data_IF_369636542427
#
_entry.id   IF_369636542427
#
_cell.length_a   1.000
_cell.length_b   1.000
_cell.length_c   1.000
_cell.angle_alpha   90.00
_cell.angle_beta   90.00
_cell.angle_gamma   90.00
#
_symmetry.space_group_name_H-M   'P 1'
#
loop_
_entity.id
_entity.type
_entity.pdbx_description
1 polymer ?
#
# COMPACT_ATOMS: atom_id res chain seq x y z
N UNK A 1 -30.45 10.65 -21.46
CA UNK A 1 -29.51 10.08 -20.24
C UNK A 1 -27.93 9.96 -21.03
N UNK A 2 -26.97 10.54 -20.41
CA UNK A 2 -25.55 10.98 -21.27
C UNK A 2 -24.98 9.53 -21.45
N UNK A 3 -24.31 9.24 -22.05
CA UNK A 3 -23.60 7.89 -22.79
C UNK A 3 -22.92 7.56 -21.31
N UNK A 4 -21.72 8.59 -20.74
CA UNK A 4 -20.97 8.38 -19.32
C UNK A 4 -22.09 8.08 -18.50
N UNK A 5 -23.22 8.40 -18.18
CA UNK A 5 -23.61 7.84 -17.19
C UNK A 5 -24.76 6.58 -17.31
N UNK A 6 -24.94 6.66 -18.97
CA UNK A 6 -25.00 5.08 -19.00
C UNK A 6 -23.58 3.78 -19.18
N UNK A 7 -22.74 4.31 -19.30
CA UNK A 7 -21.54 3.31 -19.03
C UNK A 7 -21.38 2.60 -17.82
N UNK A 8 -21.91 3.90 -16.48
CA UNK A 8 -21.39 4.29 -15.35
C UNK A 8 -22.50 3.35 -14.44
N UNK A 9 -23.94 3.17 -15.08
CA UNK A 9 -25.02 2.54 -14.52
C UNK A 9 -24.94 1.00 -14.77
N UNK A 10 -24.15 1.04 -16.09
CA UNK A 10 -24.29 -0.18 -16.61
C UNK A 10 -22.80 -1.08 -16.06
N UNK A 11 -21.68 -0.19 -15.54
CA UNK A 11 -20.80 -0.52 -15.13
C UNK A 11 -21.12 -1.04 -13.10
N UNK A 12 -21.95 -0.62 -12.68
CA UNK A 12 -22.55 -1.04 -11.56
C UNK A 12 -23.39 -1.84 -11.53
N UNK A 13 -24.60 -1.90 -12.37
CA UNK A 13 -25.22 -2.81 -13.09
C UNK A 13 -24.69 -4.06 -13.61
N UNK A 14 -23.93 -4.09 -13.82
CA UNK A 14 -23.14 -5.50 -14.06
C UNK A 14 -21.78 -5.86 -12.79
N UNK A 15 -21.35 -5.31 -11.92
CA UNK A 15 -20.54 -5.62 -10.99
C UNK A 15 -21.60 -5.76 -10.24
N UNK A 16 -23.33 -4.75 -9.56
CA UNK A 16 -24.22 -5.56 -9.14
C UNK A 16 -24.62 -6.58 -9.16
N UNK A 17 -24.94 -6.59 -10.24
CA UNK A 17 -25.12 -8.31 -10.99
C UNK A 17 -24.39 -9.41 -10.75
N UNK A 18 -23.19 -9.35 -11.59
CA UNK A 18 -21.77 -9.73 -11.27
C UNK A 18 -21.87 -10.86 -9.91
N UNK A 19 -22.02 -9.70 -8.47
CA UNK A 19 -21.59 -10.09 -7.56
C UNK A 19 -23.06 -10.76 -7.13
N UNK A 20 -24.48 -10.30 -7.20
CA UNK A 20 -25.21 -11.20 -6.70
C UNK A 20 -25.80 -12.22 -7.89
N UNK A 21 -25.46 -12.29 -8.95
CA UNK A 21 -25.67 -13.68 -9.41
C UNK A 21 -24.27 -14.61 -8.99
N UNK A 22 -23.15 -14.21 -8.16
CA UNK A 22 -22.15 -14.70 -8.19
C UNK A 22 -22.62 -15.10 -6.78
N UNK A 23 -23.21 -14.50 -5.77
CA UNK A 23 -23.44 -14.97 -4.52
C UNK A 23 -24.66 -15.74 -4.35
N UNK A 24 -25.51 -15.79 -5.28
CA UNK A 24 -26.87 -16.53 -5.45
C UNK A 24 -26.55 -17.88 -5.94
N UNK A 25 -25.87 -17.88 -6.61
CA UNK A 25 -24.87 -19.37 -7.53
C UNK A 25 -24.40 -19.99 -6.63
N UNK A 26 -23.44 -19.68 -5.93
CA UNK A 26 -22.63 -20.06 -4.81
C UNK A 26 -23.57 -20.21 -3.48
N UNK A 27 -24.63 -19.56 -2.87
CA UNK A 27 -25.32 -19.66 -2.35
C UNK A 27 -26.38 -21.17 -2.46
N UNK A 28 -26.91 -21.12 -3.23
CA UNK A 28 -27.20 -22.57 -4.03
C UNK A 28 -26.72 -23.83 -4.50
N UNK A 29 -25.58 -23.52 -4.81
CA UNK A 29 -24.45 -24.77 -5.22
C UNK A 29 -23.76 -25.23 -3.35
N UNK A 30 -24.01 -24.26 -2.74
CA UNK A 30 -23.30 -24.39 -1.45
C UNK A 30 -24.26 -25.18 -0.74
N UNK A 31 -25.87 -24.63 -0.38
CA UNK A 31 -26.33 -25.26 -0.06
C UNK A 31 -27.33 -26.83 -0.63
N UNK A 32 -27.02 -26.64 -1.52
CA UNK A 32 -27.26 -28.58 -2.53
C UNK A 32 -26.48 -29.54 -2.12
N UNK A 33 -25.15 -28.67 -1.77
CA UNK A 33 -23.92 -30.14 -1.86
C UNK A 33 -23.19 -30.10 -0.47
N UNK A 34 -24.48 -29.89 0.71
CA UNK A 34 -24.11 -30.08 2.00
C UNK A 34 -22.72 -30.98 2.93
N UNK A 35 -21.98 -29.71 2.47
CA UNK A 35 -20.66 -29.83 2.86
C UNK A 35 -20.41 -30.49 4.41
N UNK A 36 -20.02 -31.70 4.78
CA UNK A 36 -20.15 -31.62 6.17
C UNK A 36 -18.79 -31.69 6.59
N UNK A 37 -17.97 -31.02 6.60
CA UNK A 37 -16.82 -30.52 7.10
C UNK A 37 -17.26 -28.78 6.83
N UNK A 38 -17.86 -28.37 8.21
CA UNK A 38 -18.13 -26.97 8.87
C UNK A 38 -19.29 -26.57 7.73
N UNK A 39 -20.39 -26.10 8.35
CA UNK A 39 -21.38 -25.18 7.85
C UNK A 39 -20.55 -23.49 7.62
N UNK A 40 -19.38 -23.10 7.78
CA UNK A 40 -19.03 -21.88 8.01
C UNK A 40 -18.14 -21.67 7.07
N UNK A 41 -17.20 -22.63 7.06
CA UNK A 41 -15.34 -23.04 6.34
C UNK A 41 -15.91 -23.24 4.69
N UNK A 42 -16.63 -24.39 4.80
CA UNK A 42 -17.30 -24.55 3.16
C UNK A 42 -18.19 -23.58 2.68
N UNK A 43 -19.47 -22.94 3.41
CA UNK A 43 -19.78 -21.76 3.05
C UNK A 43 -18.68 -20.56 2.43
N UNK A 44 -17.93 -20.22 3.27
CA UNK A 44 -16.92 -19.22 3.05
C UNK A 44 -15.93 -19.35 1.72
N UNK A 45 -15.31 -20.44 1.77
CA UNK A 45 -14.48 -20.50 0.53
C UNK A 45 -15.24 -21.20 -0.62
N UNK A 46 -16.55 -21.60 -0.68
CA UNK A 46 -17.86 -21.33 -2.01
C UNK A 46 -18.01 -19.87 -2.52
N UNK A 47 -18.40 -19.11 -1.55
CA UNK A 47 -18.65 -17.28 -1.53
C UNK A 47 -17.36 -17.00 -2.37
N UNK A 48 -15.90 -16.83 -1.84
CA UNK A 48 -14.76 -16.29 -2.61
C UNK A 48 -14.71 -17.09 -3.68
N UNK A 49 -14.64 -18.50 -4.03
CA UNK A 49 -14.46 -18.96 -5.51
C UNK A 49 -15.51 -18.41 -6.16
N UNK A 50 -16.68 -18.33 -5.78
CA UNK A 50 -18.12 -18.02 -6.57
C UNK A 50 -17.81 -16.13 -6.85
N UNK A 51 -17.29 -15.51 -6.16
CA UNK A 51 -16.56 -14.02 -6.27
C UNK A 51 -16.06 -14.24 -7.41
N UNK A 52 -14.84 -14.78 -7.38
CA UNK A 52 -13.48 -14.74 -8.54
C UNK A 52 -13.68 -14.86 -9.23
N UNK A 53 -14.68 -16.07 -9.52
CA UNK A 53 -15.13 -16.56 -11.26
C UNK A 53 -16.33 -16.29 -11.64
N UNK A 54 -17.00 -15.00 -11.07
CA UNK A 54 -18.15 -14.33 -11.35
C UNK A 54 -17.38 -12.96 -12.07
N UNK A 55 -16.57 -12.71 -10.86
CA UNK A 55 -15.85 -11.26 -10.95
C UNK A 55 -15.03 -11.32 -12.45
N UNK A 56 -14.07 -12.64 -12.93
CA UNK A 56 -13.36 -12.69 -13.90
C UNK A 56 -14.31 -12.85 -14.80
N UNK A 57 -15.50 -13.54 -15.13
CA UNK A 57 -16.62 -13.63 -16.06
C UNK A 57 -17.15 -12.62 -16.98
N UNK A 58 -17.44 -11.52 -16.08
CA UNK A 58 -18.00 -10.75 -16.00
C UNK A 58 -17.38 -9.48 -16.71
N UNK A 59 -16.33 -9.50 -15.99
CA UNK A 59 -14.54 -8.72 -17.09
C UNK A 59 -14.51 -9.39 -18.32
N UNK A 60 -14.38 -10.42 -18.41
CA UNK A 60 -14.40 -11.13 -19.90
C UNK A 60 -15.22 -10.45 -20.81
N UNK A 61 -16.85 -10.65 -20.13
CA UNK A 61 -17.83 -10.26 -20.92
C UNK A 61 -17.90 -8.70 -21.22
N UNK A 62 -17.46 -7.92 -20.68
CA UNK A 62 -17.21 -6.85 -20.39
C UNK A 62 -15.97 -6.59 -21.16
N UNK A 63 -15.37 -7.09 -21.45
CA UNK A 63 -13.78 -6.82 -22.63
C UNK A 63 -14.47 -7.45 -24.13
N UNK A 64 -15.32 -8.40 -23.88
CA UNK A 64 -15.85 -8.68 -25.47
C UNK A 64 -16.68 -7.61 -25.78
N UNK A 65 -17.69 -6.77 -25.16
CA UNK A 65 -18.75 -6.09 -25.75
C UNK A 65 -17.94 -4.48 -25.49
N UNK A 66 -16.83 -3.99 -25.04
CA UNK A 66 -16.31 -2.90 -25.25
C UNK A 66 -14.49 -3.29 -25.64
N UNK A 67 -13.91 -3.13 -26.58
CA UNK A 67 -12.80 -3.41 -27.26
C UNK A 67 -11.94 -2.28 -27.09
N UNK A 68 -11.06 -2.65 -25.62
CA UNK A 68 -9.93 -2.13 -25.34
C UNK A 68 -10.13 -1.24 -24.16
N UNK A 69 -11.48 -1.88 -23.35
CA UNK A 69 -11.24 -1.99 -21.95
C UNK A 69 -10.61 -3.26 -21.28
N UNK A 70 -10.04 -3.85 -21.40
CA UNK A 70 -9.26 -4.61 -21.04
C UNK A 70 -8.37 -5.04 -21.86
N UNK A 71 -7.15 -5.39 -21.49
CA UNK A 71 -5.94 -5.13 -22.47
C UNK A 71 -5.57 -7.26 -22.80
N UNK A 72 -5.24 -7.62 -23.97
CA UNK A 72 -5.08 -9.00 -24.10
C UNK A 72 -4.38 -9.83 -22.96
N UNK A 73 -3.21 -9.04 -22.18
CA UNK A 73 -2.91 -9.45 -20.69
C UNK A 73 -3.34 -9.85 -19.95
N UNK A 74 -4.30 -8.73 -20.04
CA UNK A 74 -5.39 -9.00 -18.42
C UNK A 74 -6.96 -9.78 -18.90
N UNK A 75 -6.97 -10.33 -20.35
CA UNK A 75 -7.76 -11.10 -20.35
C UNK A 75 -7.75 -12.51 -20.46
N UNK A 76 -6.17 -13.23 -20.33
CA UNK A 76 -5.45 -14.13 -20.33
C UNK A 76 -5.41 -14.55 -19.03
N UNK A 77 -4.92 -13.69 -18.03
CA UNK A 77 -4.65 -13.34 -16.70
C UNK A 77 -6.48 -13.80 -16.17
N UNK A 78 -7.36 -13.10 -16.53
CA UNK A 78 -8.94 -13.50 -15.90
C UNK A 78 -9.23 -14.56 -16.37
N UNK A 79 -9.23 -15.58 -17.59
CA UNK A 79 -9.16 -16.63 -17.76
C UNK A 79 -8.76 -17.61 -16.98
N UNK A 80 -7.25 -17.78 -16.36
CA UNK A 80 -6.48 -18.37 -15.63
C UNK A 80 -6.97 -18.64 -14.19
N UNK A 81 -7.52 -17.26 -14.01
CA UNK A 81 -8.27 -17.33 -12.96
C UNK A 81 -9.25 -18.42 -12.85
N UNK A 82 -10.06 -17.90 -13.75
CA UNK A 82 -11.54 -18.90 -13.70
C UNK A 82 -10.95 -20.78 -13.61
N UNK A 83 -9.61 -20.54 -14.65
CA UNK A 83 -9.43 -21.95 -14.61
C UNK A 83 -8.71 -22.27 -13.46
N UNK A 84 -7.97 -21.88 -12.38
CA UNK A 84 -8.03 -22.16 -11.23
C UNK A 84 -8.92 -22.49 -10.49
N UNK A 85 -10.02 -21.78 -10.35
CA UNK A 85 -11.60 -21.85 -9.37
C UNK A 85 -12.21 -22.98 -10.09
N UNK A 86 -11.88 -23.37 -11.31
CA UNK A 86 -12.62 -24.45 -12.07
C UNK A 86 -12.25 -25.86 -11.76
N UNK A 87 -10.41 -25.71 -11.18
CA UNK A 87 -9.67 -27.01 -10.71
C UNK A 87 -9.91 -27.26 -9.12
N UNK A 88 -10.55 -26.12 -8.52
CA UNK A 88 -10.75 -26.30 -6.64
C UNK A 88 -11.86 -27.63 -7.08
N UNK A 89 -11.50 -28.76 -6.47
CA UNK A 89 -12.23 -30.07 -6.64
C UNK A 89 -13.72 -29.64 -5.48
N UNK A 90 -14.73 -30.31 -6.42
CA UNK A 90 -16.21 -30.26 -5.86
C UNK A 90 -16.95 -30.87 -4.94
N UNK A 91 -16.15 -31.93 -4.50
CA UNK A 91 -16.58 -33.05 -3.26
C UNK A 91 -15.45 -32.74 -2.72
N UNK A 92 -15.70 -33.03 -1.03
CA UNK A 92 -14.92 -33.04 0.17
C UNK A 92 -13.48 -34.16 -0.50
N UNK A 93 -12.66 -33.83 -0.86
CA UNK A 93 -11.64 -34.40 -0.38
C UNK A 93 -10.69 -34.35 0.86
N UNK A 94 -10.61 -35.80 1.88
CA UNK A 94 -9.77 -34.90 2.65
C UNK A 94 -8.04 -35.11 2.92
N UNK A 95 -7.95 -35.17 1.40
CA UNK A 95 -6.27 -35.04 0.85
C UNK A 95 -5.99 -33.55 -0.36
N UNK A 96 -7.30 -32.74 0.03
CA UNK A 96 -7.55 -31.33 -0.85
C UNK A 96 -7.04 -30.29 -0.29
N UNK A 97 -5.80 -29.65 -0.68
CA UNK A 97 -5.18 -28.65 -0.32
C UNK A 97 -6.41 -27.17 -0.91
N UNK A 98 -7.11 -27.08 0.01
CA UNK A 98 -8.41 -25.82 -0.96
C UNK A 98 -7.68 -24.80 0.09
N UNK A 99 -7.26 -24.29 1.19
CA UNK A 99 -6.56 -23.23 1.70
C UNK A 99 -5.15 -22.76 0.52
N UNK A 100 -4.52 -23.82 0.03
CA UNK A 100 -3.32 -23.42 -0.70
C UNK A 100 -4.00 -23.00 -2.40
N UNK A 101 -4.71 -23.50 -2.51
CA UNK A 101 -5.45 -23.27 -3.67
C UNK A 101 -5.91 -22.06 -3.79
N UNK A 102 -7.16 -21.84 -2.53
CA UNK A 102 -7.27 -20.51 -2.30
C UNK A 102 -6.09 -19.09 -2.34
N UNK A 103 -5.51 -19.92 -1.60
CA UNK A 103 -4.46 -18.83 -1.51
C UNK A 103 -3.96 -18.70 -2.92
N UNK A 104 -3.14 -20.06 -3.84
CA UNK A 104 -2.64 -19.89 -5.09
C UNK A 104 -3.57 -18.98 -6.20
N UNK A 105 -4.96 -18.85 -5.48
CA UNK A 105 -5.86 -17.44 -6.52
C UNK A 105 -5.56 -16.37 -6.17
N UNK A 106 -5.94 -16.11 -4.68
CA UNK A 106 -5.50 -15.02 -4.42
C UNK A 106 -4.09 -14.36 -4.29
N UNK A 107 -3.12 -14.86 -4.56
CA UNK A 107 -1.88 -14.61 -4.71
C UNK A 107 -1.37 -13.84 -6.30
N UNK A 108 -2.45 -14.86 -7.44
CA UNK A 108 -1.92 -14.37 -8.47
C UNK A 108 -2.50 -13.10 -8.46
N UNK A 109 -3.33 -12.60 -7.57
CA UNK A 109 -3.96 -10.63 -7.66
C UNK A 109 -2.85 -10.31 -6.30
N UNK A 110 -1.46 -10.39 -6.44
CA UNK A 110 -1.01 -8.92 -5.56
C UNK A 110 0.34 -8.37 -6.25
N UNK A 111 -0.82 -7.35 -6.79
CA UNK A 111 -0.12 -6.02 -7.61
C UNK A 111 0.57 -4.95 -7.20
N UNK A 112 1.86 -4.32 -6.75
CA UNK A 112 2.28 -3.48 -5.67
C UNK A 112 2.40 -2.35 -6.88
N UNK A 113 1.77 -1.13 -6.85
CA UNK A 113 2.53 0.25 -7.16
C UNK A 113 3.07 1.12 -5.90
N UNK A 114 4.30 1.34 -6.61
CA UNK A 114 5.23 2.25 -5.59
C UNK A 114 5.16 4.01 -6.11
N UNK A 115 5.38 4.88 -5.34
CA UNK A 115 5.19 6.12 -5.84
C UNK A 115 6.51 6.89 -5.37
N UNK A 116 7.80 6.36 -5.06
CA UNK A 116 9.46 6.39 -4.36
C UNK A 116 10.11 5.58 -5.09
N UNK A 117 11.12 5.72 -5.12
CA UNK A 117 12.73 5.35 -5.91
C UNK A 117 13.06 4.13 -4.67
N UNK A 118 13.20 4.89 -3.18
CA UNK A 118 13.99 3.65 -2.32
C UNK A 118 13.01 2.72 -1.62
N UNK A 119 12.03 2.71 -1.91
CA UNK A 119 10.68 1.73 -1.51
C UNK A 119 10.18 0.96 -2.66
N UNK A 120 10.18 1.25 -3.84
CA UNK A 120 10.17 0.47 -5.32
C UNK A 120 11.68 -0.31 -5.30
N UNK A 121 13.00 0.04 -5.05
CA UNK A 121 13.74 -0.71 -4.31
C UNK A 121 13.59 -1.83 -3.96
N UNK A 122 13.20 -1.48 -2.66
CA UNK A 122 13.15 -2.02 -1.42
C UNK A 122 12.15 -3.43 -2.38
N UNK A 123 10.94 -3.04 -2.81
CA UNK A 123 9.51 -3.99 -3.15
C UNK A 123 10.21 -4.70 -4.41
N UNK A 124 10.45 -4.47 -5.41
CA UNK A 124 11.04 -4.74 -6.59
C UNK A 124 12.31 -6.08 -6.31
N UNK A 125 13.09 -5.69 -5.24
CA UNK A 125 13.66 -7.15 -4.66
C UNK A 125 13.28 -8.19 -4.28
N UNK A 126 12.05 -7.42 -3.38
CA UNK A 126 11.35 -8.62 -2.61
C UNK A 126 10.06 -9.36 -3.56
N UNK A 127 9.46 -8.89 -3.78
CA UNK A 127 8.66 -9.59 -4.98
C UNK A 127 8.88 -10.65 -5.64
N UNK A 128 10.18 -10.12 -5.94
CA UNK A 128 10.90 -11.52 -6.82
C UNK A 128 11.13 -12.97 -6.20
N UNK A 129 11.25 -12.62 -5.13
CA UNK A 129 11.41 -13.87 -3.97
C UNK A 129 9.60 -14.58 -3.24
N UNK A 130 8.89 -13.50 -3.36
CA UNK A 130 7.54 -14.01 -3.05
C UNK A 130 6.62 -14.43 -4.24
N UNK A 131 6.57 -15.65 -3.97
CA UNK A 131 5.65 -16.36 -4.88
C UNK A 131 4.15 -15.76 -5.08
N UNK A 132 4.16 -15.03 -4.01
CA UNK A 132 2.54 -14.39 -3.76
C UNK A 132 1.97 -12.93 -4.44
N UNK A 133 3.09 -12.58 -5.40
CA UNK A 133 3.06 -11.44 -5.59
C UNK A 133 3.25 -11.38 -7.41
N UNK A 134 3.18 -10.38 -8.42
CA UNK A 134 3.16 -10.27 -9.26
C UNK A 134 4.68 -9.60 -9.52
N UNK A 135 5.84 -10.09 -10.54
CA UNK A 135 7.22 -9.40 -9.89
C UNK A 135 6.93 -8.13 -10.60
N UNK A 136 6.14 -7.78 -11.58
CA UNK A 136 6.27 -6.11 -11.95
C UNK A 136 5.46 -5.29 -11.10
N UNK A 137 6.36 -4.36 -10.61
CA UNK A 137 6.08 -2.97 -9.68
C UNK A 137 6.27 -1.98 -10.58
N UNK A 138 5.17 -1.64 -10.66
CA UNK A 138 4.15 -0.43 -11.39
C UNK A 138 4.92 1.22 -10.34
N UNK A 139 5.60 1.89 -11.09
CA UNK A 139 6.30 3.44 -10.04
C UNK A 139 5.09 4.22 -11.07
N UNK A 140 4.54 5.26 -9.98
CA UNK A 140 4.24 6.65 -11.01
C UNK A 140 5.07 7.79 -11.21
N UNK A 141 5.15 8.15 -11.89
CA UNK A 141 6.71 9.45 -11.75
C UNK A 141 5.85 10.68 -12.50
N UNK A 142 5.77 11.74 -12.06
CA UNK A 142 5.02 12.93 -12.68
C UNK A 142 5.79 13.24 -13.61
N UNK A 143 5.29 13.47 -14.95
CA UNK A 143 5.92 13.14 -15.89
C UNK A 143 7.60 14.34 -15.75
N UNK A 144 8.34 14.65 -16.17
CA UNK A 144 9.40 15.86 -16.15
C UNK A 144 10.41 15.52 -17.10
N UNK A 145 11.23 16.53 -17.62
CA UNK A 145 12.00 16.36 -18.92
C UNK A 145 13.31 16.53 -18.26
N UNK A 146 13.89 15.70 -18.32
CA UNK A 146 15.79 15.74 -17.80
C UNK A 146 16.63 15.77 -19.05
N UNK A 147 17.60 16.21 -18.89
CA UNK A 147 18.11 17.01 -20.48
C UNK A 147 17.58 16.17 -21.93
N UNK A 148 16.44 16.64 -21.88
CA UNK A 148 15.51 16.75 -23.47
C UNK A 148 14.71 15.50 -23.30
N UNK A 149 14.85 14.50 -22.02
CA UNK A 149 14.34 13.37 -22.12
C UNK A 149 12.68 13.23 -21.52
N UNK A 150 12.21 12.40 -21.09
CA UNK A 150 10.84 12.05 -20.23
C UNK A 150 11.93 11.20 -19.35
N UNK A 151 11.80 11.58 -17.85
CA UNK A 151 12.02 11.41 -17.10
C UNK A 151 11.70 9.27 -17.08
N UNK A 152 10.79 9.10 -17.34
CA UNK A 152 9.81 8.11 -17.14
C UNK A 152 10.89 6.93 -18.05
N UNK A 153 11.08 7.95 -19.17
CA UNK A 153 11.63 6.92 -20.18
C UNK A 153 13.07 6.73 -20.05
N UNK A 154 13.38 7.68 -19.25
CA UNK A 154 14.99 7.34 -18.47
C UNK A 154 14.97 6.14 -17.82
N UNK A 155 14.47 6.59 -16.85
CA UNK A 155 14.13 5.56 -15.52
C UNK A 155 13.40 4.15 -16.36
N UNK A 156 12.96 3.79 -17.34
CA UNK A 156 12.89 2.80 -17.38
C UNK A 156 14.04 1.95 -18.73
N UNK A 157 14.80 2.82 -19.35
CA UNK A 157 15.59 2.30 -19.85
C UNK A 157 17.26 2.04 -19.09
N UNK A 158 17.64 2.55 -17.88
CA UNK A 158 18.34 3.08 -17.28
C UNK A 158 18.13 1.97 -16.34
N UNK A 159 16.81 1.65 -15.49
CA UNK A 159 16.63 1.80 -14.25
C UNK A 159 17.06 2.21 -13.10
N UNK A 160 16.88 3.59 -13.14
CA UNK A 160 17.69 4.46 -12.62
C UNK A 160 16.87 5.75 -12.15
N UNK A 161 16.52 6.56 -11.30
CA UNK A 161 15.72 7.37 -11.05
C UNK A 161 17.07 8.72 -10.78
N UNK A 162 17.25 8.73 -11.93
CA UNK A 162 18.58 10.37 -12.29
C UNK A 162 18.38 11.30 -11.23
N UNK A 163 17.62 11.59 -11.15
CA UNK A 163 17.06 12.92 -10.70
C UNK A 163 16.69 13.25 -9.09
N UNK A 164 15.96 12.14 -8.57
CA UNK A 164 16.09 11.71 -7.60
C UNK A 164 16.34 10.65 -6.31
N UNK A 165 16.88 9.73 -6.97
CA UNK A 165 18.24 8.72 -6.27
C UNK A 165 19.38 8.15 -7.59
N UNK A 166 20.09 9.13 -7.40
CA UNK A 166 21.35 9.21 -8.20
C UNK A 166 22.13 8.39 -8.00
N UNK A 167 22.89 7.30 -9.15
CA UNK A 167 23.81 6.13 -8.18
C UNK A 167 23.25 5.11 -8.17
N UNK A 168 21.80 4.84 -7.97
CA UNK A 168 21.17 3.80 -7.31
C UNK A 168 20.57 3.13 -8.34
N UNK A 169 20.65 2.06 -8.79
CA UNK A 169 19.97 1.25 -10.00
C UNK A 169 18.06 0.54 -9.27
N UNK A 170 17.25 0.94 -9.88
CA UNK A 170 16.08 -0.14 -9.45
C UNK A 170 16.33 -1.07 -10.25
N UNK A 171 15.56 -2.02 -9.78
CA UNK A 171 14.89 -3.70 -10.22
C UNK A 171 14.75 -3.70 -11.52
N UNK A 172 14.72 -4.27 -12.13
CA UNK A 172 14.70 -4.60 -13.46
C UNK A 172 13.10 -4.75 -13.93
N UNK A 173 11.86 -5.09 -12.89
CA UNK A 173 10.76 -5.57 -13.10
C UNK A 173 10.15 -4.18 -12.20
N UNK A 174 10.84 -3.05 -12.24
CA UNK A 174 10.45 -1.88 -11.54
C UNK A 174 9.93 -0.85 -12.98
N UNK A 175 8.96 -0.73 -13.36
CA UNK A 175 8.01 0.01 -14.38
C UNK A 175 7.67 1.68 -14.45
N UNK A 176 8.13 2.20 -14.67
CA UNK A 176 8.12 4.03 -14.19
C UNK A 176 6.75 3.85 -15.35
N UNK A 177 5.60 4.84 -15.11
CA UNK A 177 4.38 5.17 -15.54
C UNK A 177 3.99 7.02 -15.32
N UNK A 178 3.81 7.32 -16.25
CA UNK A 178 3.10 9.10 -16.10
C UNK A 178 2.17 8.33 -15.75
N UNK A 179 1.23 7.70 -16.17
CA UNK A 179 -0.20 8.22 -15.46
C UNK A 179 -0.53 7.03 -14.35
N UNK A 180 -0.96 8.07 -13.58
CA UNK A 180 -1.57 7.39 -12.08
C UNK A 180 -2.48 6.32 -11.86
N UNK A 181 -3.49 7.19 -12.87
CA UNK A 181 -4.85 5.37 -13.06
C UNK A 181 -4.55 4.31 -13.60
N UNK A 182 -3.30 4.44 -14.51
CA UNK A 182 -2.66 2.82 -14.74
C UNK A 182 -1.57 2.25 -13.46
N UNK A 183 -1.20 3.02 -13.10
CA UNK A 183 -0.49 2.89 -11.94
C UNK A 183 -1.30 1.77 -11.31
N UNK A 184 -2.26 2.14 -10.57
CA UNK A 184 -3.19 1.89 -9.85
C UNK A 184 -4.34 0.41 -10.03
N UNK A 185 -4.81 0.77 -11.15
CA UNK A 185 -6.03 0.11 -11.71
C UNK A 185 -6.09 -1.72 -12.03
N UNK A 186 -5.18 -1.45 -11.43
CA UNK A 186 -4.97 -3.09 -11.85
C UNK A 186 -4.15 -3.50 -10.04
N UNK A 187 -3.61 -2.75 -9.48
CA UNK A 187 -3.30 -2.68 -8.10
C UNK A 187 -3.83 -3.25 -6.83
N UNK A 188 -3.49 -4.54 -5.75
CA UNK A 188 -3.99 -4.44 -4.76
C UNK A 188 -3.28 -4.04 -3.85
N UNK A 189 -1.69 -3.15 -3.70
CA UNK A 189 -1.29 -3.09 -2.62
C UNK A 189 -0.53 -1.53 -3.16
N UNK A 190 -0.53 -0.66 -2.23
CA UNK A 190 -0.28 0.60 -2.73
C UNK A 190 -0.03 1.43 -2.15
N UNK A 191 1.59 1.40 -2.52
CA UNK A 191 2.13 2.53 -1.54
C UNK A 191 2.40 4.07 -1.77
N UNK A 192 1.86 4.68 -1.07
CA UNK A 192 1.22 6.22 -1.24
C UNK A 192 3.20 6.40 -0.54
N UNK A 193 3.61 7.52 -1.56
CA UNK A 193 5.02 7.80 -0.55
C UNK A 193 5.21 9.12 -1.78
N UNK A 194 4.54 10.42 -1.73
CA UNK A 194 4.80 11.49 -1.76
C UNK A 194 4.56 12.48 -0.84
N UNK A 195 5.69 13.92 -1.56
CA UNK A 195 4.98 15.34 -0.80
C UNK A 195 3.85 15.42 -1.05
N UNK A 196 3.37 16.08 0.79
CA UNK A 196 1.85 15.74 1.37
C UNK A 196 1.43 16.99 1.17
N UNK A 197 1.66 18.23 0.22
CA UNK A 197 1.09 19.19 -0.67
C UNK A 197 0.63 18.85 -1.96
N UNK A 198 0.86 17.16 -2.14
CA UNK A 198 0.44 16.83 -3.69
C UNK A 198 -0.89 15.70 -3.80
N UNK A 199 -0.81 15.24 -2.56
CA UNK A 199 -2.08 13.94 -2.01
C UNK A 199 -3.18 14.27 -2.23
N UNK A 200 -3.41 15.63 -2.30
CA UNK A 200 -5.21 15.56 -2.68
C UNK A 200 -4.92 15.60 -3.82
N UNK A 201 -4.49 15.91 -4.75
CA UNK A 201 -4.39 15.84 -6.15
C UNK A 201 -4.82 14.60 -6.83
N UNK A 202 -3.63 13.98 -5.99
CA UNK A 202 -3.62 12.44 -6.81
C UNK A 202 -4.59 11.39 -6.34
N UNK A 203 -5.00 11.53 -5.06
CA UNK A 203 -6.72 11.28 -4.54
C UNK A 203 -7.53 11.26 -4.98
N UNK A 204 -7.86 12.58 -5.48
CA UNK A 204 -9.33 12.62 -6.70
C UNK A 204 -8.59 12.00 -7.94
N UNK A 205 -7.35 12.12 -8.61
CA UNK A 205 -7.31 11.53 -9.95
C UNK A 205 -6.97 10.33 -9.99
N UNK A 206 -6.98 9.51 -9.09
CA UNK A 206 -7.23 7.76 -9.13
C UNK A 206 -8.36 7.54 -8.07
N UNK A 207 -9.65 8.02 -7.67
CA UNK A 207 -10.64 8.14 -6.90
C UNK A 207 -11.57 7.09 -7.95
N UNK A 208 -12.22 6.25 -7.44
CA UNK A 208 -13.22 5.56 -8.75
C UNK A 208 -12.50 3.79 -9.44
N UNK A 209 -10.91 4.20 -9.66
CA UNK A 209 -10.14 3.51 -10.45
C UNK A 209 -9.35 2.55 -9.87
N UNK A 210 -9.64 1.97 -8.58
CA UNK A 210 -9.13 1.29 -7.83
C UNK A 210 -9.78 -0.03 -7.81
N UNK A 211 -8.72 -1.25 -7.63
CA UNK A 211 -9.64 -2.55 -7.21
C UNK A 211 -10.45 -2.48 -5.92
N UNK A 212 -11.70 -3.09 -6.13
CA UNK A 212 -12.71 -3.19 -4.80
C UNK A 212 -11.72 -3.79 -3.37
N UNK A 213 -10.71 -4.86 -4.02
CA UNK A 213 -9.75 -5.44 -2.71
C UNK A 213 -8.59 -4.56 -2.46
N UNK A 214 -8.62 -3.49 -3.35
CA UNK A 214 -7.26 -2.88 -2.91
C UNK A 214 -6.99 -2.18 -1.21
N UNK A 215 -5.55 -2.33 -0.88
CA UNK A 215 -4.85 -1.70 0.08
C UNK A 215 -4.05 -0.47 0.03
N UNK A 216 -3.88 -0.21 0.84
CA UNK A 216 -2.70 1.07 0.81
C UNK A 216 -1.92 0.86 2.23
N UNK A 217 -0.35 1.39 1.68
CA UNK A 217 0.44 1.76 2.85
C UNK A 217 1.22 3.75 2.73
N UNK A 218 0.60 4.00 3.27
CA UNK A 218 1.21 5.73 3.59
C UNK A 218 2.26 5.74 3.84
N UNK A 219 3.52 6.54 3.14
CA UNK A 219 5.16 6.52 4.03
C UNK A 219 4.83 8.19 4.33
N UNK A 220 4.11 8.67 3.85
CA UNK A 220 3.73 10.38 4.13
C UNK A 220 4.44 10.70 5.64
N UNK A 221 5.38 11.58 5.88
CA UNK A 221 5.39 12.34 6.73
C UNK A 221 4.89 13.84 7.13
N UNK A 222 3.73 13.79 7.70
CA UNK A 222 2.94 14.59 8.02
C UNK A 222 1.60 14.54 8.38
N UNK A 223 1.03 15.95 9.11
CA UNK A 223 -0.45 16.04 9.41
C UNK A 223 -0.78 16.92 8.79
N UNK A 224 -2.44 16.77 8.39
CA UNK A 224 -3.37 17.27 7.63
C UNK A 224 -3.75 18.47 8.95
N UNK A 225 -3.91 19.90 8.67
CA UNK A 225 -4.79 20.53 9.56
C UNK A 225 -5.94 21.63 9.18
N UNK A 226 -7.21 21.31 9.55
CA UNK A 226 -8.36 21.91 9.28
C UNK A 226 -8.74 22.81 10.19
N UNK A 227 -9.80 23.55 10.09
CA UNK A 227 -10.82 24.14 11.37
C UNK A 227 -11.69 22.70 11.93
N UNK A 228 -11.29 21.42 11.47
CA UNK A 228 -12.25 20.33 12.40
C UNK A 228 -10.99 19.29 13.03
N UNK A 229 -9.96 19.96 12.91
CA UNK A 229 -8.62 19.52 13.72
C UNK A 229 -7.54 19.24 12.78
N UNK A 230 -6.65 17.89 13.82
CA UNK A 230 -5.69 16.91 12.56
C UNK A 230 -6.24 15.89 11.97
N UNK A 231 -5.92 15.82 11.17
CA UNK A 231 -6.40 14.48 10.23
C UNK A 231 -4.52 13.93 9.23
N UNK A 232 -4.49 12.75 10.00
CA UNK A 232 -3.72 12.11 9.40
C UNK A 232 -3.82 11.58 7.81
N UNK A 233 -2.45 11.57 7.49
CA UNK A 233 -2.60 10.92 6.25
C UNK A 233 -3.04 9.77 5.46
N UNK A 234 -2.97 8.86 6.34
CA UNK A 234 -3.49 7.78 6.19
C UNK A 234 -5.58 8.14 6.51
N UNK A 235 -5.91 9.03 7.52
CA UNK A 235 -7.09 8.85 7.22
C UNK A 235 -7.64 9.81 6.05
N UNK A 236 -6.83 10.48 5.58
CA UNK A 236 -6.93 11.32 4.17
C UNK A 236 -7.10 10.58 3.46
N UNK A 237 -6.11 9.33 2.99
CA UNK A 237 -6.41 8.56 1.92
C UNK A 237 -7.85 7.64 2.15
N UNK A 238 -7.79 7.27 3.39
CA UNK A 238 -9.13 6.14 3.86
C UNK A 238 -10.49 6.91 3.44
N UNK A 239 -10.61 8.54 3.82
CA UNK A 239 -11.60 8.77 3.17
C UNK A 239 -12.30 8.99 1.81
N UNK A 240 -10.60 9.27 1.14
CA UNK A 240 -10.72 9.22 -0.02
C UNK A 240 -11.02 8.43 -0.67
N UNK A 241 -10.48 7.25 -0.51
CA UNK A 241 -10.56 6.55 -1.35
C UNK A 241 -11.57 5.10 -0.98
N UNK A 242 -11.90 4.99 0.48
CA UNK A 242 -12.64 4.32 0.81
C UNK A 242 -11.97 2.46 0.83
N UNK A 243 -10.55 2.84 1.00
CA UNK A 243 -9.61 0.95 1.10
C UNK A 243 -9.28 1.31 2.24
N UNK A 244 -8.42 -0.06 2.97
CA UNK A 244 -7.94 0.08 4.23
C UNK A 244 -6.68 0.63 4.00
N UNK A 245 -5.96 1.58 5.12
CA UNK A 245 -4.60 2.10 5.02
C UNK A 245 -3.38 1.69 6.13
N UNK A 246 -2.38 0.90 5.79
CA UNK A 246 -1.57 1.23 6.38
C UNK A 246 -0.36 2.66 6.87
N UNK A 247 0.17 2.42 7.67
CA UNK A 247 1.59 3.78 7.89
C UNK A 247 2.95 2.86 7.83
N UNK A 248 3.45 3.45 7.58
CA UNK A 248 5.11 3.07 7.84
C UNK A 248 6.09 4.38 7.57
N UNK A 249 6.21 4.20 9.46
CA UNK A 249 7.46 5.07 9.45
C UNK A 249 8.71 5.10 10.73
N UNK A 250 9.78 5.83 10.52
CA UNK A 250 11.28 5.32 10.97
C UNK A 250 12.26 6.03 10.29
N UNK A 251 13.35 5.58 11.40
CA UNK A 251 14.54 6.46 10.95
C UNK A 251 15.45 6.06 9.91
N UNK A 252 13.99 6.75 8.40
CA UNK A 252 14.28 6.64 7.37
C UNK A 252 15.32 7.24 6.64
N UNK A 253 16.36 7.27 6.56
CA UNK A 253 17.32 7.98 5.48
C UNK A 253 17.72 7.79 4.23
N UNK A 254 16.61 8.14 2.96
CA UNK A 254 16.37 7.42 1.99
C UNK A 254 17.52 7.03 1.19
N UNK A 255 18.49 7.84 1.22
CA UNK A 255 20.24 7.23 0.64
C UNK A 255 20.67 5.79 1.49
N UNK A 256 20.57 6.56 2.84
CA UNK A 256 21.22 5.13 3.43
C UNK A 256 20.73 3.69 3.26
N UNK A 257 18.97 3.82 3.19
CA UNK A 257 18.27 2.54 2.98
C UNK A 257 18.83 2.05 1.43
N UNK A 258 19.33 2.89 0.36
CA UNK A 258 20.03 3.09 -0.78
C UNK A 258 20.97 1.96 -1.41
N UNK A 259 21.85 2.39 -0.19
CA UNK A 259 23.27 2.39 0.16
C UNK A 259 23.24 0.74 0.86
N UNK A 260 22.25 0.18 1.47
CA UNK A 260 21.86 -1.07 2.12
C UNK A 260 22.34 -0.78 3.38
N UNK A 261 22.67 -0.05 3.79
CA UNK A 261 23.22 0.58 5.55
C UNK A 261 21.79 -0.23 6.49
N UNK A 262 22.25 -0.58 7.57
CA UNK A 262 21.69 -0.92 8.30
C UNK A 262 20.20 0.23 8.82
N UNK A 263 19.12 -0.22 9.01
CA UNK A 263 18.46 0.50 9.52
C UNK A 263 16.73 -0.15 9.99
N UNK A 264 16.05 -0.10 10.35
CA UNK A 264 14.82 -0.40 11.25
C UNK A 264 13.58 0.51 11.09
N UNK A 265 12.38 -0.46 10.91
CA UNK A 265 11.17 0.47 10.42
C UNK A 265 10.10 0.45 11.17
N UNK A 266 8.97 1.09 11.54
CA UNK A 266 7.69 0.28 12.13
C UNK A 266 6.75 0.73 11.19
N UNK A 267 5.57 -0.50 11.30
CA UNK A 267 4.71 -0.67 10.30
C UNK A 267 3.36 -0.08 11.33
N UNK A 268 2.17 0.73 10.79
CA UNK A 268 1.03 0.94 11.53
C UNK A 268 0.01 0.02 10.77
N UNK A 269 -0.74 -1.21 11.41
CA UNK A 269 -1.29 -1.83 10.40
C UNK A 269 -2.12 -2.32 11.59
N UNK A 270 -3.96 -2.27 11.31
CA UNK A 270 -4.51 -3.11 12.21
C UNK A 270 -5.15 -4.18 12.40
N UNK A 271 -5.02 -4.75 11.06
CA UNK A 271 -5.29 -5.89 10.34
C UNK A 271 -4.13 -6.79 10.49
N UNK A 272 -3.74 -7.77 11.25
CA UNK A 272 -2.78 -8.54 11.54
C UNK A 272 -1.90 -9.52 10.55
N UNK A 273 -2.95 -10.10 9.81
CA UNK A 273 -2.69 -10.75 7.94
C UNK A 273 -2.41 -9.85 7.34
N UNK A 274 -2.88 -8.74 7.01
CA UNK A 274 -2.71 -7.65 6.68
C UNK A 274 -0.86 -6.81 6.64
N UNK A 275 -0.85 -6.74 8.10
CA UNK A 275 0.52 -6.36 8.43
C UNK A 275 1.54 -7.21 8.44
N UNK A 276 1.31 -8.59 8.01
CA UNK A 276 2.65 -9.96 7.47
C UNK A 276 3.05 -9.91 5.97
N UNK A 277 1.45 -9.04 5.28
CA UNK A 277 1.86 -8.85 3.97
C UNK A 277 2.88 -7.62 3.73
N UNK A 278 2.29 -6.71 4.45
CA UNK A 278 3.65 -5.09 4.00
C UNK A 278 4.28 -5.57 5.08
N UNK A 279 4.49 -6.27 6.17
CA UNK A 279 5.96 -7.00 5.97
C UNK A 279 6.90 -7.46 5.23
N UNK A 280 6.29 -8.63 4.25
CA UNK A 280 7.23 -9.28 3.33
C UNK A 280 8.00 -8.08 2.43
N UNK A 281 6.69 -6.87 2.03
CA UNK A 281 7.44 -6.79 0.62
C UNK A 281 8.27 -5.65 1.34
N UNK A 282 8.86 -5.25 2.41
CA UNK A 282 9.47 -4.12 3.16
C UNK A 282 10.71 -4.55 3.83
N UNK A 283 10.22 -5.87 4.58
CA UNK A 283 11.63 -6.38 5.47
C UNK A 283 12.91 -6.62 4.20
N UNK A 284 14.03 -6.67 5.07
CA UNK A 284 15.03 -6.72 4.24
C UNK A 284 16.41 -7.44 5.03
N UNK A 285 17.17 -7.62 4.98
CA UNK A 285 18.58 -7.70 6.22
C UNK A 285 18.97 -6.34 6.40
N UNK A 286 18.84 -5.50 6.04
CA UNK A 286 19.10 -4.21 6.24
C UNK A 286 18.39 -3.51 6.26
N UNK A 287 16.66 -3.08 5.80
CA UNK A 287 15.43 -2.61 6.52
C UNK A 287 14.72 -3.51 7.49
N UNK A 288 15.07 -3.96 8.87
CA UNK A 288 14.09 -4.60 9.43
C UNK A 288 12.69 -4.20 9.43
N UNK A 289 11.79 -4.78 10.03
CA UNK A 289 10.31 -4.13 9.61
C UNK A 289 9.93 -4.25 11.23
N UNK A 290 9.52 -3.80 12.26
CA UNK A 290 8.78 -4.12 13.37
C UNK A 290 7.23 -3.41 13.16
N UNK A 291 6.22 -4.51 13.05
CA UNK A 291 4.65 -4.38 12.68
C UNK A 291 3.62 -3.80 14.09
N UNK A 292 3.35 -3.12 14.64
CA UNK A 292 2.11 -2.84 15.45
C UNK A 292 0.90 -2.72 14.70
N UNK A 293 -0.39 -2.60 15.74
CA UNK A 293 -1.72 -1.79 15.61
C UNK A 293 -1.94 -0.76 15.45
N UNK A 294 -1.07 0.03 16.05
CA UNK A 294 -1.79 1.46 15.93
C UNK A 294 -1.08 2.28 14.90
N UNK A 295 -1.48 2.17 13.57
CA UNK A 295 -1.50 3.10 12.50
C UNK A 295 -1.23 4.71 12.22
N UNK A 296 -2.46 5.27 14.01
CA UNK A 296 -2.65 6.81 13.77
C UNK A 296 -1.40 7.25 14.69
N UNK A 297 -0.55 6.48 15.69
CA UNK A 297 0.25 6.71 16.57
C UNK A 297 1.75 6.50 15.67
N UNK A 298 1.72 5.69 14.84
CA UNK A 298 2.75 5.64 13.99
C UNK A 298 3.08 7.40 13.15
N UNK A 299 2.17 7.37 12.83
CA UNK A 299 1.66 8.64 12.44
C UNK A 299 2.30 9.48 13.25
N UNK A 300 1.36 10.01 13.87
CA UNK A 300 2.25 11.12 14.81
C UNK A 300 3.59 11.21 15.28
N UNK A 301 4.07 10.24 15.24
CA UNK A 301 5.55 9.98 15.70
C UNK A 301 6.56 10.61 14.83
N UNK A 302 6.14 10.25 13.21
CA UNK A 302 6.68 10.50 12.05
C UNK A 302 6.75 12.34 11.51
N UNK A 303 5.84 12.45 11.45
CA UNK A 303 4.66 14.17 11.86
C UNK A 303 5.58 14.82 12.35
N UNK A 304 5.60 14.94 13.89
CA UNK A 304 5.88 15.68 14.79
C UNK A 304 7.21 15.93 15.53
N UNK A 305 8.03 14.59 15.10
CA UNK A 305 9.60 14.29 15.26
C UNK A 305 9.90 15.87 14.85
N UNK A 306 9.73 15.83 13.26
CA UNK A 306 10.04 17.25 12.39
C UNK A 306 10.60 18.30 13.26
N UNK A 307 9.26 18.86 14.02
CA UNK A 307 9.48 20.12 14.81
C UNK A 307 10.26 20.11 15.94
N UNK A 308 10.99 18.52 16.62
CA UNK A 308 11.80 18.97 17.58
C UNK A 308 13.06 18.78 16.59
N UNK A 309 13.57 18.27 15.71
CA UNK A 309 14.35 18.14 15.04
C UNK A 309 14.97 20.19 14.84
N UNK A 310 13.90 21.01 14.33
CA UNK A 310 14.21 22.23 14.37
C UNK A 310 14.85 23.07 15.23
N UNK A 311 14.06 22.65 16.53
CA UNK A 311 14.54 22.57 17.93
C UNK A 311 15.86 22.28 18.62
N UNK A 312 16.01 21.07 18.35
CA UNK A 312 17.59 20.61 18.29
C UNK A 312 18.80 21.78 17.01
N UNK A 313 18.15 21.75 16.09
CA UNK A 313 18.77 22.51 15.32
C UNK A 313 19.23 23.78 15.19
N UNK A 314 18.53 24.71 16.42
CA UNK A 314 18.32 25.86 16.81
C UNK A 314 19.46 25.61 18.68
N UNK A 315 19.76 24.73 18.86
CA UNK A 315 20.46 24.62 19.79
C UNK A 315 21.75 24.06 19.20
N UNK A 316 22.01 23.77 17.89
CA UNK A 316 23.52 23.56 17.92
C UNK A 316 23.97 25.07 17.16
N UNK A 317 22.80 25.39 16.05
CA UNK A 317 23.06 27.06 15.61
C UNK A 317 23.29 27.69 17.06
N UNK A 318 23.44 27.95 17.90
CA UNK A 318 23.37 28.85 19.40
C UNK A 318 24.90 28.14 20.01
N UNK A 319 25.41 26.88 19.41
CA UNK A 319 26.61 26.40 20.08
C UNK A 319 26.22 25.98 21.48
N UNK A 320 25.23 25.90 22.22
CA UNK A 320 24.47 25.17 23.47
C UNK A 320 24.97 23.88 23.66
N UNK A 321 25.68 23.03 23.41
CA UNK A 321 26.26 21.60 23.43
C UNK A 321 25.25 20.49 23.22
N UNK A 322 25.68 19.16 23.94
CA UNK A 322 25.31 18.26 24.13
C UNK A 322 24.00 17.99 24.47
N UNK A 323 24.26 18.53 25.85
CA UNK A 323 23.44 18.27 27.51
C UNK A 323 22.16 18.98 27.33
N UNK A 324 22.15 20.46 26.70
CA UNK A 324 21.30 21.11 26.47
C UNK A 324 20.66 20.67 25.33
N UNK A 325 21.45 20.31 23.97
CA UNK A 325 20.26 19.39 22.75
C UNK A 325 19.63 17.95 23.11
N UNK A 326 20.10 17.32 24.47
CA UNK A 326 19.13 16.08 24.75
C UNK A 326 17.86 16.45 25.73
N UNK A 327 18.50 17.21 26.73
CA UNK A 327 17.08 17.99 27.00
C UNK A 327 16.20 18.38 26.36
N UNK A 328 16.32 19.25 24.67
CA UNK A 328 15.58 19.68 24.28
C UNK A 328 14.42 18.16 23.35
N UNK A 329 15.52 17.43 22.72
CA UNK A 329 15.08 16.11 22.46
C UNK A 329 14.10 15.60 23.26
N UNK A 330 14.54 14.87 24.56
CA UNK A 330 13.76 14.96 25.59
C UNK A 330 12.62 14.93 26.26
N UNK A 331 12.35 16.39 26.12
CA UNK A 331 11.35 17.16 26.23
C UNK A 331 10.14 17.43 25.28
N UNK A 332 10.96 17.66 24.09
CA UNK A 332 9.84 17.77 22.16
C UNK A 332 9.40 15.96 22.31
N UNK A 333 10.09 15.04 22.41
CA UNK A 333 9.46 13.77 22.80
C UNK A 333 8.24 13.70 23.96
N UNK A 334 8.99 14.10 24.86
CA UNK A 334 7.60 14.15 25.51
C UNK A 334 6.00 14.92 25.42
N UNK A 335 6.22 15.95 24.98
CA UNK A 335 5.41 16.63 24.07
C UNK A 335 5.08 16.46 22.53
N UNK A 336 5.58 15.41 22.48
CA UNK A 336 4.78 14.33 21.03
C UNK A 336 3.78 13.90 21.52
N UNK A 337 4.61 12.88 22.59
CA UNK A 337 3.75 11.80 23.34
C UNK A 337 2.40 12.13 24.06
N UNK A 338 2.57 13.61 24.25
CA UNK A 338 1.58 14.20 25.69
C UNK A 338 0.16 15.07 23.96
N UNK A 339 0.62 15.23 22.94
CA UNK A 339 -0.01 15.88 22.00
C UNK A 339 -0.86 14.93 21.07
N UNK A 340 0.00 13.86 20.73
CA UNK A 340 -0.64 12.95 20.20
C UNK A 340 -2.39 12.24 20.75
N UNK A 341 -1.58 12.21 22.36
CA UNK A 341 -2.76 11.32 22.72
C UNK A 341 -4.10 12.68 22.89
N UNK A 342 -3.63 13.86 23.00
CA UNK A 342 -4.02 14.78 23.87
C UNK A 342 -5.24 15.22 22.16
N UNK A 343 -4.95 14.92 20.98
CA UNK A 343 -5.38 15.43 19.83
C UNK A 343 -5.96 14.36 18.95
N UNK A 344 -5.64 12.77 18.63
CA UNK A 344 -5.86 12.22 18.18
C UNK A 344 -7.43 11.65 19.13
N UNK A 345 -8.61 11.28 18.08
CA UNK A 345 -9.51 10.17 18.63
C UNK A 345 -9.30 8.74 18.61
N UNK A 346 -8.54 8.53 18.35
CA UNK A 346 -8.15 7.18 17.91
C UNK A 346 -7.04 6.88 19.54
N UNK A 347 -7.42 5.49 20.06
CA UNK A 347 -6.03 5.36 21.04
C UNK A 347 -5.03 4.79 20.78
N UNK A 348 -4.07 5.78 20.92
CA UNK A 348 -2.59 5.48 20.91
C UNK A 348 -2.07 4.75 21.92
N UNK A 349 -1.21 3.84 21.69
CA UNK A 349 -0.11 2.96 22.58
C UNK A 349 1.05 3.87 23.03
N UNK A 350 1.11 4.00 23.93
CA UNK A 350 2.28 4.70 24.87
C UNK A 350 3.68 3.70 24.22
N UNK A 351 3.53 2.43 23.91
CA UNK A 351 4.55 1.46 23.33
C UNK A 351 5.00 2.55 22.04
N UNK A 352 3.98 2.47 21.63
CA UNK A 352 4.31 2.89 19.62
C UNK A 352 5.84 3.52 20.16
N UNK A 353 5.62 4.73 20.75
CA UNK A 353 7.01 6.19 20.45
C UNK A 353 8.04 5.08 21.06
N UNK A 354 7.87 4.44 21.78
CA UNK A 354 9.12 3.54 21.86
C UNK A 354 10.01 2.77 20.54
N UNK A 355 9.02 2.55 19.92
CA UNK A 355 9.33 2.00 18.44
C UNK A 355 10.73 2.44 17.03
N UNK A 356 10.64 2.46 16.44
CA UNK A 356 11.56 2.95 15.15
C UNK A 356 10.67 4.30 15.19
N UNK A 357 9.22 4.69 14.90
CA UNK A 357 9.12 5.43 14.14
C UNK A 357 9.28 6.49 15.28
N UNK A 358 9.11 6.10 16.66
CA UNK A 358 9.02 7.07 17.56
C UNK A 358 10.47 7.73 18.13
N UNK A 359 11.03 7.46 18.97
CA UNK A 359 12.43 7.52 19.80
C UNK A 359 13.45 7.32 18.69
N UNK A 360 13.33 6.38 18.12
CA UNK A 360 14.74 6.26 16.87
C UNK A 360 14.52 8.04 15.87
N UNK A 361 13.46 7.43 15.26
CA UNK A 361 13.12 8.99 13.58
C UNK A 361 13.65 10.14 14.60
N UNK A 362 13.60 10.20 15.77
CA UNK A 362 13.15 11.65 16.72
C UNK A 362 14.81 11.94 16.47
N UNK A 363 15.67 10.85 17.02
CA UNK A 363 17.21 10.88 17.59
C UNK A 363 18.26 11.00 16.28
N UNK A 364 17.69 10.45 15.01
CA UNK A 364 18.34 10.45 13.91
C UNK A 364 18.08 11.32 13.09
N UNK A 365 16.88 11.94 12.73
CA UNK A 365 16.36 13.67 12.38
C UNK A 365 17.42 14.71 13.06
N UNK A 366 17.27 14.52 14.78
CA UNK A 366 17.76 15.79 15.76
C UNK A 366 19.34 15.78 15.47
N UNK A 367 20.02 14.50 14.99
CA UNK A 367 20.83 14.66 14.54
C UNK A 367 21.45 14.91 12.80
N UNK A 368 21.10 14.48 12.27
CA UNK A 368 21.51 13.96 10.50
C UNK A 368 20.19 14.63 10.00
N UNK A 369 18.83 15.31 10.65
CA UNK A 369 18.23 15.26 9.76
C UNK A 369 18.43 16.44 8.57
N UNK A 370 17.43 17.07 7.50
CA UNK A 370 17.53 18.60 6.88
C UNK A 370 16.79 19.27 7.02
N UNK A 371 16.09 19.05 8.81
CA UNK A 371 15.37 19.98 9.05
C UNK A 371 15.53 21.17 9.82
#
# INVERSE_FOLDING_TARGET
MDPFDSIVFTEEEYERSGYSEGIAAGKEIGAAEGREMGYEYGYDLGKDLGFYRGWAQEWLRAAAAHSGLVSERAQKKLQAIIDEVDRVPRVNDENAHYDTRLKDIQLKFKTVSAMGSTAARIIGKNVQKLADFDDTVKIWVYEEMVNGQKLTDIINAKHENVKYLPGHKLPSNVVAVPDAVEVVRDATHIVVVIPHQFIQHLLNTIHGHLLPNARAISLIKGIGISNQGMTTMTQIIHRTLAIPVASLSGANIANEIAEEKYCETTIGCSDPDEAIVWRSLFNTPYFQVNCVGDVIGVEFCGALKNVVAVGAGFIDGMGLGNNTKAAIIRIGFLEMRRLAMHMSDARIQDSTFMESCGVADVITTCYGGRN
#
